data_IF_598257214911
#
_entry.id   IF_598257214911
#
_cell.length_a   1.000
_cell.length_b   1.000
_cell.length_c   1.000
_cell.angle_alpha   90.00
_cell.angle_beta   90.00
_cell.angle_gamma   90.00
#
_symmetry.space_group_name_H-M   'P 1'
#
loop_
_entity.id
_entity.type
_entity.pdbx_description
1 polymer ?
#
# COMPACT_ATOMS: atom_id res chain seq x y z
N UNK A 1 -14.87 -52.22 21.12
CA UNK A 1 -14.15 -50.58 22.02
C UNK A 1 -13.94 -49.58 20.91
N UNK A 2 -12.84 -50.47 19.97
CA UNK A 2 -12.14 -49.85 18.85
C UNK A 2 -13.19 -48.72 17.63
N UNK A 3 -13.76 -49.86 17.26
CA UNK A 3 -15.20 -48.97 16.91
C UNK A 3 -16.02 -47.55 17.21
N UNK A 4 -15.97 -48.08 18.25
CA UNK A 4 -16.58 -46.90 19.08
C UNK A 4 -15.80 -45.64 19.29
N UNK A 5 -14.37 -46.00 19.89
CA UNK A 5 -13.62 -44.95 20.13
C UNK A 5 -13.27 -43.82 18.44
N UNK A 6 -13.35 -44.89 17.64
CA UNK A 6 -12.86 -43.86 16.46
C UNK A 6 -14.13 -43.68 15.57
N UNK A 7 -15.28 -43.46 16.03
CA UNK A 7 -16.23 -42.96 15.66
C UNK A 7 -16.80 -41.50 16.25
N UNK A 8 -16.28 -41.42 17.90
CA UNK A 8 -16.45 -40.34 18.58
C UNK A 8 -14.86 -39.44 17.61
N UNK A 9 -13.78 -39.81 17.90
CA UNK A 9 -12.36 -39.29 17.20
C UNK A 9 -13.60 -38.63 15.73
N UNK A 10 -13.56 -39.45 14.87
CA UNK A 10 -14.42 -38.74 13.91
C UNK A 10 -15.67 -37.87 14.02
N UNK A 11 -16.64 -37.97 14.80
CA UNK A 11 -17.31 -37.14 15.47
C UNK A 11 -16.78 -35.67 15.69
N UNK A 12 -15.78 -35.92 16.65
CA UNK A 12 -15.48 -34.76 17.27
C UNK A 12 -14.17 -33.62 16.14
N UNK A 13 -13.73 -34.57 15.29
CA UNK A 13 -13.43 -33.98 13.99
C UNK A 13 -14.15 -32.83 13.00
N UNK A 14 -15.61 -33.47 13.09
CA UNK A 14 -16.63 -32.48 12.28
C UNK A 14 -17.10 -31.29 13.47
N UNK A 15 -16.37 -31.31 14.68
CA UNK A 15 -16.81 -30.09 15.40
C UNK A 15 -16.40 -29.35 14.74
N UNK A 16 -16.29 -28.53 13.52
CA UNK A 16 -16.10 -27.67 12.67
C UNK A 16 -16.16 -25.98 13.58
N UNK A 17 -14.77 -25.47 14.32
CA UNK A 17 -15.28 -24.65 14.74
C UNK A 17 -15.73 -23.32 13.69
N UNK A 18 -16.73 -23.51 14.11
CA UNK A 18 -17.53 -21.81 13.34
C UNK A 18 -16.26 -20.76 13.75
N UNK A 19 -16.24 -20.34 13.27
CA UNK A 19 -14.70 -19.20 13.09
C UNK A 19 -15.81 -18.00 13.09
N UNK A 20 -16.45 -17.73 13.99
CA UNK A 20 -17.27 -16.27 14.28
C UNK A 20 -16.56 -15.18 13.18
N UNK A 21 -17.23 -14.97 12.40
CA UNK A 21 -17.01 -13.20 12.45
C UNK A 21 -16.47 -12.11 12.98
N UNK A 22 -15.29 -12.25 13.68
CA UNK A 22 -14.88 -11.31 14.60
C UNK A 22 -14.75 -9.83 14.20
N UNK A 23 -15.49 -8.67 14.59
CA UNK A 23 -15.40 -7.34 14.14
C UNK A 23 -13.36 -7.06 15.10
N UNK A 24 -13.02 -6.33 13.95
CA UNK A 24 -11.47 -6.05 14.28
C UNK A 24 -11.59 -4.68 15.00
N UNK A 25 -10.79 -4.36 16.01
CA UNK A 25 -10.66 -3.06 16.32
C UNK A 25 -9.21 -2.91 17.08
N UNK A 26 -8.86 -2.13 17.83
CA UNK A 26 -7.61 -1.41 18.30
C UNK A 26 -7.53 -2.68 19.28
N UNK A 27 -8.41 -3.53 20.17
CA UNK A 27 -8.07 -4.29 20.92
C UNK A 27 -7.93 -5.73 20.76
N UNK A 28 -8.20 -5.86 19.54
CA UNK A 28 -8.14 -7.29 19.05
C UNK A 28 -7.32 -7.81 17.42
N UNK A 29 -6.84 -6.60 16.75
CA UNK A 29 -6.55 -6.57 15.26
C UNK A 29 -4.67 -6.85 16.07
N UNK A 30 -3.90 -5.85 16.86
CA UNK A 30 -2.58 -6.53 17.47
C UNK A 30 -2.73 -6.67 18.63
N UNK A 31 -1.92 -7.10 19.54
CA UNK A 31 -1.70 -7.47 20.95
C UNK A 31 -1.45 -6.09 21.23
N UNK A 32 -0.70 -5.66 20.82
CA UNK A 32 0.27 -3.85 21.47
C UNK A 32 -0.46 -2.62 20.55
N UNK A 33 -1.60 -2.20 19.79
CA UNK A 33 -2.44 -1.25 19.61
C UNK A 33 -2.46 -0.30 20.47
N UNK A 34 -2.91 -0.66 21.75
CA UNK A 34 -3.36 -0.13 22.61
C UNK A 34 -2.33 1.07 23.31
N UNK A 35 -1.17 0.96 22.89
CA UNK A 35 -0.24 2.39 23.60
C UNK A 35 0.46 2.95 22.92
N UNK A 36 -0.29 3.27 21.62
CA UNK A 36 -0.16 4.09 20.13
C UNK A 36 -0.73 4.69 19.48
N UNK A 37 -0.90 5.76 19.31
CA UNK A 37 -1.59 6.84 18.45
C UNK A 37 -2.34 6.84 17.28
N UNK A 38 -1.16 6.33 16.90
CA UNK A 38 -1.73 5.51 15.12
C UNK A 38 -2.68 4.22 15.42
N UNK A 39 -3.13 3.71 16.58
CA UNK A 39 -3.96 2.68 16.59
C UNK A 39 -4.84 2.63 15.56
N UNK A 40 -6.26 3.98 15.57
CA UNK A 40 -7.42 4.17 14.46
C UNK A 40 -7.12 3.98 13.19
N UNK A 41 -5.74 4.38 12.81
CA UNK A 41 -4.88 4.78 11.48
C UNK A 41 -4.37 3.32 11.26
N UNK A 42 -4.13 2.47 12.10
CA UNK A 42 -4.12 1.43 11.55
C UNK A 42 -4.93 0.17 11.39
N UNK A 43 -5.80 0.75 12.34
CA UNK A 43 -6.99 -0.40 11.88
C UNK A 43 -7.96 0.00 10.57
N UNK A 44 -7.90 1.54 9.85
CA UNK A 44 -8.54 1.45 8.74
C UNK A 44 -7.29 0.96 7.64
N UNK A 45 -6.05 1.13 7.83
CA UNK A 45 -4.89 0.79 7.05
C UNK A 45 -4.86 -1.04 6.48
N UNK A 46 -5.25 -1.40 7.54
CA UNK A 46 -5.33 -3.03 7.82
C UNK A 46 -7.07 -3.52 6.84
N UNK A 47 -8.14 -2.05 7.12
CA UNK A 47 -9.36 -2.51 6.83
C UNK A 47 -8.97 -2.62 5.21
N UNK A 48 -8.15 -1.68 4.66
CA UNK A 48 -7.94 -1.36 3.24
C UNK A 48 -6.95 -2.34 2.86
N UNK A 49 -5.87 -3.61 3.49
CA UNK A 49 -4.94 -3.96 3.27
C UNK A 49 -4.01 -4.10 2.82
N UNK A 50 -3.92 -2.43 2.97
CA UNK A 50 -2.67 -0.85 2.83
C UNK A 50 -1.47 -1.95 3.70
N UNK A 51 -1.72 -2.06 5.50
CA UNK A 51 -1.09 -3.01 6.11
C UNK A 51 -1.38 -4.50 6.06
N UNK A 52 -0.98 -5.86 6.42
CA UNK A 52 -1.41 -6.72 6.32
C UNK A 52 -0.83 -7.18 7.55
N UNK A 53 -1.24 -8.30 8.56
CA UNK A 53 -0.93 -8.95 9.78
C UNK A 53 0.22 -10.28 9.52
N UNK A 54 1.53 -9.60 9.75
CA UNK A 54 2.24 -10.60 9.49
C UNK A 54 2.66 -11.59 10.70
N UNK A 55 2.62 -10.78 11.95
CA UNK A 55 2.51 -11.07 13.12
C UNK A 55 1.75 -10.91 14.10
N UNK A 56 1.29 -11.52 15.17
CA UNK A 56 0.17 -10.75 16.14
C UNK A 56 0.98 -9.96 17.05
N UNK A 57 1.74 -8.58 16.42
CA UNK A 57 2.40 -7.56 16.96
C UNK A 57 2.38 -6.55 15.95
N UNK A 58 1.84 -5.60 16.03
CA UNK A 58 2.53 -4.34 15.26
C UNK A 58 3.46 -3.89 15.45
N UNK A 59 4.49 -4.03 16.18
CA UNK A 59 5.55 -3.06 17.22
C UNK A 59 5.61 -1.47 16.84
N UNK A 60 4.94 -0.35 16.58
CA UNK A 60 4.71 0.53 16.22
C UNK A 60 6.42 1.44 16.23
N UNK A 61 6.38 1.31 16.77
CA UNK A 61 7.74 2.13 17.74
C UNK A 61 9.23 1.32 16.48
N UNK A 62 9.47 0.21 15.95
CA UNK A 62 10.39 -0.32 14.80
C UNK A 62 10.16 0.44 14.03
N UNK A 63 11.66 0.87 13.45
CA UNK A 63 11.53 1.29 11.34
C UNK A 63 10.30 0.42 10.25
N UNK A 64 10.49 0.81 9.53
CA UNK A 64 9.68 0.01 8.74
C UNK A 64 10.79 -0.56 7.74
N UNK A 65 11.21 -1.83 7.16
CA UNK A 65 12.24 -2.14 5.70
C UNK A 65 11.78 -2.05 5.09
N UNK A 66 12.26 -1.70 4.13
CA UNK A 66 11.66 -1.98 2.69
C UNK A 66 11.49 -2.76 2.05
N UNK A 67 11.60 -4.25 2.65
CA UNK A 67 11.19 -5.66 2.46
C UNK A 67 9.53 -5.63 3.21
N UNK A 68 9.29 -5.06 4.18
CA UNK A 68 7.74 -5.19 4.90
C UNK A 68 6.97 -4.14 4.03
N UNK A 69 7.62 -2.59 4.02
CA UNK A 69 6.70 -2.03 2.97
C UNK A 69 6.51 -2.53 0.93
N UNK A 70 7.43 -3.40 0.77
CA UNK A 70 7.33 -4.51 -0.46
C UNK A 70 6.25 -5.47 -0.19
N UNK A 71 6.13 -5.98 0.76
CA UNK A 71 5.15 -7.23 1.22
C UNK A 71 4.22 -6.45 1.56
N UNK A 72 3.70 -5.46 2.03
CA UNK A 72 2.32 -4.72 2.18
C UNK A 72 1.92 -3.77 0.84
N UNK A 73 2.83 -3.54 0.23
CA UNK A 73 2.31 -3.22 -1.29
C UNK A 73 2.04 -3.83 -2.52
N UNK A 74 2.42 -5.15 -2.28
CA UNK A 74 2.44 -6.51 -2.89
C UNK A 74 0.70 -7.09 -2.62
N UNK A 75 0.61 -6.97 -0.94
CA UNK A 75 -0.73 -7.44 -0.25
C UNK A 75 -1.71 -6.28 -1.33
N UNK A 76 -1.35 -5.13 -1.19
CA UNK A 76 -2.62 -4.31 -1.60
C UNK A 76 -2.88 -4.46 -3.34
N UNK A 77 -1.77 -4.17 -4.04
CA UNK A 77 -1.68 -4.25 -5.36
C UNK A 77 -2.10 -5.66 -5.66
N UNK A 78 -2.64 -6.64 -4.55
CA UNK A 78 -2.46 -8.38 -5.09
C UNK A 78 -1.08 -8.97 -6.15
N UNK A 79 -0.53 -8.57 -5.65
CA UNK A 79 1.25 -8.88 -6.49
C UNK A 79 1.42 -10.38 -5.34
N UNK A 80 2.08 -11.40 -6.20
CA UNK A 80 2.46 -12.84 -5.39
C UNK A 80 3.39 -12.12 -4.27
N UNK A 81 4.01 -11.39 -4.19
CA UNK A 81 5.05 -11.44 -3.39
C UNK A 81 5.64 -10.17 -3.50
N UNK A 82 6.76 -9.72 -1.93
CA UNK A 82 7.21 -8.63 -2.42
C UNK A 82 8.77 -8.20 -3.54
N UNK A 83 9.09 -9.27 -4.08
CA UNK A 83 9.97 -9.46 -5.06
C UNK A 83 8.63 -8.83 -6.52
N UNK A 84 7.85 -9.49 -6.76
CA UNK A 84 6.76 -8.86 -7.23
C UNK A 84 6.19 -7.10 -7.65
N UNK A 85 6.30 -6.67 -6.08
CA UNK A 85 6.50 -5.16 -5.60
C UNK A 85 7.93 -4.22 -6.77
N UNK A 86 8.69 -4.82 -6.09
CA UNK A 86 10.26 -4.50 -6.81
C UNK A 86 10.02 -4.57 -8.48
N UNK A 87 9.63 -5.67 -9.02
CA UNK A 87 10.00 -6.05 -10.43
C UNK A 87 8.51 -4.95 -11.20
N UNK A 88 7.27 -4.53 -10.28
CA UNK A 88 6.52 -3.87 -11.15
C UNK A 88 6.87 -2.24 -10.82
N UNK A 89 7.86 -2.33 -10.00
CA UNK A 89 8.49 -0.51 -9.95
C UNK A 89 7.64 0.36 -8.97
N UNK A 90 6.87 -0.59 -8.22
CA UNK A 90 6.70 0.13 -6.53
C UNK A 90 7.46 0.67 -5.67
N UNK A 91 8.12 -0.27 -5.60
CA UNK A 91 9.38 -0.28 -4.25
C UNK A 91 10.52 -0.63 -5.31
N UNK A 92 11.93 0.51 -4.96
CA UNK A 92 13.03 0.28 -5.75
C UNK A 92 14.04 -1.20 -5.25
N UNK A 93 14.17 -1.36 -4.11
CA UNK A 93 14.72 -2.58 -3.34
C UNK A 93 14.38 -3.02 -2.19
N UNK A 94 14.49 -4.15 -1.82
CA UNK A 94 13.76 -4.66 -0.81
C UNK A 94 15.21 -4.53 0.53
N UNK A 95 16.35 -4.16 0.45
CA UNK A 95 17.09 -3.70 1.10
C UNK A 95 16.70 -2.42 2.53
N UNK A 96 17.67 -2.31 3.43
CA UNK A 96 17.56 -0.89 4.31
C UNK A 96 16.03 -0.59 4.45
N UNK A 97 16.23 0.15 5.12
CA UNK A 97 14.86 1.08 5.25
C UNK A 97 13.93 1.72 4.57
N UNK A 98 12.56 1.68 5.28
CA UNK A 98 11.86 2.38 4.17
C UNK A 98 11.71 3.90 4.55
N UNK A 99 11.65 4.99 3.43
CA UNK A 99 11.78 6.30 3.78
C UNK A 99 10.05 7.07 2.97
N UNK A 100 9.39 7.80 3.69
CA UNK A 100 8.65 9.05 3.66
C UNK A 100 8.71 8.54 1.65
N UNK A 101 9.51 9.03 1.26
CA UNK A 101 9.61 8.99 -0.59
C UNK A 101 8.99 7.46 -0.97
N UNK A 102 9.82 6.47 -0.32
CA UNK A 102 9.31 5.35 -0.63
C UNK A 102 8.04 4.76 -0.46
N UNK A 103 7.40 5.31 0.48
CA UNK A 103 5.85 5.34 1.10
C UNK A 103 5.10 6.22 -0.18
N UNK A 104 5.51 7.29 -0.39
CA UNK A 104 5.22 7.97 -1.42
C UNK A 104 4.76 7.58 -2.85
N UNK A 105 6.10 7.24 -3.28
CA UNK A 105 6.21 6.45 -4.50
C UNK A 105 5.33 5.33 -4.44
N UNK A 106 5.52 4.53 -3.80
CA UNK A 106 4.59 3.07 -3.75
C UNK A 106 3.44 2.90 -3.53
N UNK A 107 2.75 4.11 -2.49
CA UNK A 107 1.34 4.42 -2.74
C UNK A 107 0.52 5.70 -3.34
N UNK A 108 1.44 6.57 -3.37
CA UNK A 108 0.66 7.67 -4.29
C UNK A 108 1.54 8.33 -5.00
N UNK A 109 2.13 7.44 -6.36
CA UNK A 109 2.68 7.31 -7.08
C UNK A 109 3.90 9.24 -7.07
N UNK A 110 4.26 9.23 -6.20
CA UNK A 110 5.24 10.17 -5.86
C UNK A 110 4.41 11.60 -6.13
N UNK A 111 3.21 11.48 -5.87
CA UNK A 111 2.59 12.64 -5.66
C UNK A 111 2.20 13.66 -4.71
N UNK A 112 2.74 13.37 -3.91
CA UNK A 112 2.57 13.65 -2.27
C UNK A 112 4.00 15.04 -2.03
N UNK A 113 3.80 15.66 -1.70
CA UNK A 113 4.73 17.15 -1.53
C UNK A 113 5.00 16.77 0.18
N UNK A 114 6.38 16.30 0.56
CA UNK A 114 6.78 16.15 1.74
C UNK A 114 7.34 17.17 2.20
N UNK A 115 6.81 17.34 3.68
CA UNK A 115 7.70 18.41 4.50
C UNK A 115 9.16 18.24 4.59
N UNK A 116 9.94 19.42 5.27
CA UNK A 116 11.38 19.05 5.79
C UNK A 116 11.48 17.98 7.06
N UNK A 117 10.23 17.74 7.64
CA UNK A 117 10.18 16.85 8.69
C UNK A 117 10.05 14.99 8.14
N UNK A 118 9.62 15.02 6.80
CA UNK A 118 9.50 13.73 5.86
C UNK A 118 10.65 13.45 4.83
N UNK A 119 11.69 13.67 5.21
CA UNK A 119 12.70 13.36 4.16
C UNK A 119 13.70 12.56 5.04
N UNK A 120 13.32 11.17 5.45
CA UNK A 120 14.27 10.03 6.28
C UNK A 120 13.39 8.62 6.63
N UNK A 121 14.07 8.01 7.06
CA UNK A 121 13.42 6.88 7.49
C UNK A 121 11.99 7.17 8.35
N UNK A 122 11.13 6.29 8.47
CA UNK A 122 9.91 6.00 9.30
C UNK A 122 9.84 4.80 10.15
N UNK A 123 9.06 5.03 11.12
CA UNK A 123 8.62 3.86 11.73
C UNK A 123 7.37 3.35 11.25
N UNK A 124 7.20 1.99 11.68
CA UNK A 124 5.31 1.82 11.32
C UNK A 124 4.52 2.46 11.74
N UNK A 125 4.26 3.26 13.33
CA UNK A 125 3.43 4.12 13.10
C UNK A 125 3.73 5.33 12.63
N UNK A 126 4.70 5.68 12.19
CA UNK A 126 4.95 7.12 11.18
C UNK A 126 3.97 6.63 9.74
N UNK A 127 4.46 5.24 9.39
CA UNK A 127 4.16 4.99 7.98
C UNK A 127 2.18 5.14 7.92
N UNK A 128 1.88 4.44 9.27
CA UNK A 128 0.18 4.68 9.36
C UNK A 128 -0.31 5.85 9.39
N UNK A 129 -0.06 7.07 10.19
CA UNK A 129 0.20 8.16 10.73
C UNK A 129 0.05 8.51 9.10
N UNK A 130 0.82 8.57 8.18
CA UNK A 130 1.23 9.37 7.22
C UNK A 130 0.31 8.97 6.45
N UNK A 131 0.24 7.40 5.70
CA UNK A 131 -1.12 7.17 4.72
C UNK A 131 -2.08 7.34 5.23
N UNK A 132 -2.97 7.48 6.33
CA UNK A 132 -4.08 7.29 6.92
C UNK A 132 -4.74 8.91 6.47
N UNK A 133 -3.79 9.82 6.87
CA UNK A 133 -3.88 11.44 6.19
C UNK A 133 -3.93 11.00 4.99
N UNK A 134 -3.73 10.69 4.05
CA UNK A 134 -3.97 10.59 2.60
C UNK A 134 -4.76 9.29 2.06
N UNK A 135 -5.91 9.13 2.53
CA UNK A 135 -6.21 7.76 2.35
C UNK A 135 -7.19 8.63 0.86
N UNK A 136 -7.54 9.30 1.41
CA UNK A 136 -8.75 10.33 0.66
C UNK A 136 -8.19 11.34 -0.32
N UNK A 137 -6.94 11.03 -0.67
CA UNK A 137 -6.48 11.82 -1.74
C UNK A 137 -6.09 11.42 -3.08
N UNK A 138 -6.82 12.13 -4.20
CA UNK A 138 -6.69 11.77 -5.75
C UNK A 138 -5.38 11.25 -5.92
N UNK A 139 -4.99 10.12 -6.56
CA UNK A 139 -3.93 10.36 -7.24
C UNK A 139 -4.20 9.13 -8.19
N UNK A 140 -4.29 10.21 -9.42
CA UNK A 140 -4.27 9.42 -10.78
C UNK A 140 -6.20 9.35 -11.18
N UNK A 141 -6.51 10.21 -10.23
CA UNK A 141 -8.17 10.13 -10.56
C UNK A 141 -9.00 9.46 -9.42
N UNK A 142 -8.27 8.46 -8.55
CA UNK A 142 -8.83 7.82 -7.69
C UNK A 142 -8.47 7.69 -6.31
N UNK A 143 -8.85 7.65 -5.19
CA UNK A 143 -8.16 7.30 -3.72
C UNK A 143 -8.28 6.26 -3.85
N UNK A 144 -7.00 5.62 -2.22
CA UNK A 144 -6.59 4.71 -1.78
C UNK A 144 -7.72 3.84 -1.45
N UNK A 145 -9.07 4.60 -1.09
CA UNK A 145 -10.56 3.68 -0.58
C UNK A 145 -10.94 3.58 -1.76
N UNK A 146 -11.12 4.15 -2.89
CA UNK A 146 -12.04 3.30 -4.07
C UNK A 146 -10.90 2.41 -5.13
N UNK A 147 -9.91 2.59 -5.19
CA UNK A 147 -8.23 1.76 -5.40
C UNK A 147 -8.45 0.12 -4.45
N UNK A 148 -8.97 0.15 -3.20
CA UNK A 148 -9.09 -0.95 -2.61
C UNK A 148 -10.78 -1.74 -2.50
N UNK A 149 -11.52 -1.01 -4.02
CA UNK A 149 -12.76 -1.25 -4.49
C UNK A 149 -13.38 -1.03 -2.71
N UNK A 150 -13.33 -0.47 -2.05
CA UNK A 150 -13.95 0.47 -1.10
C UNK A 150 -15.23 1.46 -1.23
N UNK A 151 -16.70 1.82 -1.36
CA UNK A 151 -17.83 2.63 -1.42
C UNK A 151 -17.96 3.10 -0.26
N UNK A 152 -18.63 4.49 -0.29
CA UNK A 152 -19.27 5.13 1.22
C UNK A 152 -20.86 3.80 1.10
N UNK A 153 -20.33 3.76 2.74
CA UNK A 153 -21.55 3.39 3.25
C UNK A 153 -22.40 3.92 4.28
N UNK A 154 -23.61 3.50 4.82
CA UNK A 154 -24.35 4.77 5.64
C UNK A 154 -23.93 4.99 6.70
N UNK A 155 -24.70 6.72 6.88
CA UNK A 155 -23.77 7.18 8.37
C UNK A 155 -25.17 7.17 9.37
N UNK A 156 -25.41 7.52 10.19
CA UNK A 156 -26.52 8.28 11.28
C UNK A 156 -25.73 6.79 12.33
N UNK A 157 -27.31 7.04 12.87
CA UNK A 157 -27.65 6.43 14.58
C UNK A 157 -27.64 4.85 14.02
N UNK A 158 -27.27 3.94 14.73
CA UNK A 158 -27.54 2.70 14.96
C UNK A 158 -28.88 2.51 15.65
N UNK A 159 -29.74 2.10 14.95
CA UNK A 159 -31.46 1.90 15.40
C UNK A 159 -31.38 0.58 15.93
N UNK A 160 -30.41 -0.68 15.67
CA UNK A 160 -30.68 -2.31 15.98
C UNK A 160 -29.16 -2.57 15.32
N UNK A 161 -28.69 -3.86 16.39
CA UNK A 161 -28.20 -4.89 16.20
C UNK A 161 -28.67 -6.13 16.44
N UNK A 162 -28.57 -6.89 15.55
CA UNK A 162 -28.98 -8.44 15.47
C UNK A 162 -27.33 -9.61 14.80
N UNK A 163 -27.50 -10.79 15.13
CA UNK A 163 -27.11 -11.93 14.65
C UNK A 163 -27.68 -12.64 14.01
N UNK A 164 -27.87 -12.56 11.90
CA UNK A 164 -28.98 -13.04 11.08
C UNK A 164 -27.93 -14.18 10.81
N UNK A 165 -28.59 -15.35 10.43
CA UNK A 165 -28.27 -16.89 9.95
C UNK A 165 -26.39 -16.41 10.15
N UNK A 166 -25.85 -16.25 11.94
CA UNK A 166 -24.66 -16.14 12.33
C UNK A 166 -23.87 -14.87 11.81
N UNK A 167 -24.33 -14.45 10.88
CA UNK A 167 -23.49 -12.97 10.47
C UNK A 167 -23.99 -11.72 11.37
N UNK A 168 -23.64 -10.46 11.48
CA UNK A 168 -23.85 -9.57 12.35
C UNK A 168 -24.31 -8.60 10.91
N UNK A 169 -25.66 -7.83 12.31
CA UNK A 169 -26.33 -6.87 11.15
C UNK A 169 -26.71 -5.98 11.97
N UNK A 170 -26.30 -4.81 11.40
CA UNK A 170 -26.75 -3.66 12.14
C UNK A 170 -28.01 -2.54 10.96
N UNK A 171 -28.84 -1.73 11.53
CA UNK A 171 -30.00 -1.16 11.10
C UNK A 171 -29.53 0.14 11.60
N UNK A 172 -29.58 1.06 10.30
CA UNK A 172 -29.59 2.91 10.19
C UNK A 172 -30.27 2.82 9.36
N UNK A 173 -30.85 3.97 9.45
CA UNK A 173 -32.34 4.90 8.76
C UNK A 173 -33.14 3.79 8.33
N UNK A 174 -33.72 2.87 9.09
CA UNK A 174 -34.47 1.67 8.43
C UNK A 174 -33.80 0.94 7.91
N UNK A 175 -32.86 0.95 7.64
CA UNK A 175 -32.19 0.08 6.48
C UNK A 175 -31.39 -1.58 7.13
N UNK A 176 -31.06 -2.51 7.08
CA UNK A 176 -30.35 -3.38 7.38
C UNK A 176 -28.88 -3.40 6.41
N UNK A 177 -27.65 -3.91 7.21
CA UNK A 177 -27.09 -3.76 6.49
C UNK A 177 -25.92 -5.30 7.51
N UNK A 178 -25.19 -5.77 6.60
CA UNK A 178 -24.95 -7.09 6.84
C UNK A 178 -22.89 -6.33 7.11
N UNK A 179 -22.57 -7.14 8.48
CA UNK A 179 -21.04 -6.50 8.66
C UNK A 179 -20.83 -7.79 8.03
N UNK A 180 -19.02 -7.81 7.10
CA UNK A 180 -18.57 -8.53 6.80
C UNK A 180 -17.82 -9.61 7.66
N UNK A 181 -17.34 -10.42 7.11
CA UNK A 181 -16.63 -11.17 7.90
C UNK A 181 -15.26 -11.45 9.09
N UNK A 182 -14.83 -9.71 8.53
CA UNK A 182 -13.74 -9.57 8.98
C UNK A 182 -13.79 -7.82 9.13
N UNK A 183 -14.97 -7.30 9.71
CA UNK A 183 -15.37 -5.95 9.58
C UNK A 183 -14.56 -5.07 11.03
N UNK A 184 -13.85 -4.47 10.56
CA UNK A 184 -13.08 -3.32 10.84
C UNK A 184 -13.86 -2.15 11.74
N UNK A 185 -13.84 -1.82 13.46
CA UNK A 185 -14.55 -0.59 13.50
C UNK A 185 -13.22 0.13 14.81
N UNK A 186 -13.92 1.55 14.20
CA UNK A 186 -13.30 2.22 14.82
C UNK A 186 -14.35 2.68 16.42
N UNK A 187 -14.17 1.94 17.15
CA UNK A 187 -15.68 1.30 18.22
C UNK A 187 -14.27 1.19 20.11
N UNK A 188 -14.62 1.40 20.92
CA UNK A 188 -14.56 1.06 22.10
C UNK A 188 -15.09 -0.22 22.48
N UNK A 189 -15.47 -1.56 21.60
CA UNK A 189 -16.08 -2.33 21.84
C UNK A 189 -16.23 -3.17 20.32
N UNK A 190 -16.10 -4.27 20.03
CA UNK A 190 -16.76 -5.46 19.12
C UNK A 190 -17.36 -6.08 19.12
N UNK A 191 -18.58 -5.10 20.15
CA UNK A 191 -19.95 -6.05 20.25
C UNK A 191 -20.95 -5.08 19.85
N UNK A 192 -21.65 -4.98 18.05
CA UNK A 192 -22.51 -4.70 17.54
C UNK A 192 -23.49 -4.17 18.75
N UNK A 193 -24.20 -4.96 19.70
CA UNK A 193 -25.24 -4.82 20.20
C UNK A 193 -25.09 -3.40 21.14
N UNK A 194 -23.13 -3.12 21.49
CA UNK A 194 -23.34 -1.86 22.48
C UNK A 194 -23.52 -0.51 21.56
N UNK A 195 -23.12 -0.89 20.08
CA UNK A 195 -22.99 0.20 19.33
C UNK A 195 -24.64 1.17 19.05
N UNK A 196 -25.55 0.02 19.92
CA UNK A 196 -27.07 0.95 19.45
C UNK A 196 -27.26 2.31 19.80
N UNK A 197 -27.48 3.17 19.25
CA UNK A 197 -27.78 4.65 19.98
C UNK A 197 -26.76 5.80 19.13
N UNK A 198 -25.39 4.90 18.77
CA UNK A 198 -24.61 5.49 18.54
C UNK A 198 -24.37 5.92 17.32
N UNK A 199 -23.82 7.06 16.63
CA UNK A 199 -23.90 7.39 15.50
C UNK A 199 -22.32 7.21 14.89
N UNK A 200 -22.62 6.38 13.63
CA UNK A 200 -21.74 6.06 12.74
C UNK A 200 -21.23 7.55 12.14
N UNK A 201 -19.90 7.90 11.95
CA UNK A 201 -19.34 8.85 11.65
C UNK A 201 -19.07 8.88 10.02
N UNK A 202 -18.04 7.75 9.38
CA UNK A 202 -18.15 7.41 8.04
C UNK A 202 -18.24 5.91 8.59
N UNK A 203 -18.37 5.10 7.26
CA UNK A 203 -18.45 3.58 6.98
C UNK A 203 -18.06 3.57 5.55
N UNK A 204 -17.72 1.88 5.07
CA UNK A 204 -17.76 1.92 3.67
C UNK A 204 -18.12 0.17 3.43
N UNK A 205 -18.68 0.26 2.18
CA UNK A 205 -18.57 -1.26 1.85
C UNK A 205 -17.36 -1.29 1.10
N UNK A 206 -17.41 -2.91 0.91
CA UNK A 206 -16.04 -3.34 0.42
C UNK A 206 -16.05 -5.16 0.13
N UNK A 207 -15.34 -5.88 -0.29
CA UNK A 207 -15.26 -7.05 -0.52
C UNK A 207 -15.39 -7.78 0.52
N UNK A 208 -16.49 -8.93 0.26
CA UNK A 208 -16.57 -9.47 1.51
C UNK A 208 -15.68 -11.12 1.66
N UNK A 209 -14.91 -11.15 1.45
CA UNK A 209 -14.12 -12.41 1.64
C UNK A 209 -12.53 -12.42 1.35
N UNK A 210 -11.84 -13.64 0.56
CA UNK A 210 -10.67 -13.43 0.26
C UNK A 210 -10.63 -12.89 -1.47
N UNK A 211 -9.91 -11.02 -1.18
CA UNK A 211 -9.84 -10.93 -2.69
C UNK A 211 -9.81 -11.66 -3.78
N UNK A 212 -10.39 -11.94 -4.77
CA UNK A 212 -10.56 -12.26 -6.05
C UNK A 212 -10.62 -11.15 -7.01
N UNK A 213 -9.53 -10.40 -7.19
CA UNK A 213 -10.16 -9.45 -8.53
C UNK A 213 -10.58 -9.73 -9.39
N UNK A 214 -10.36 -10.58 -10.12
CA UNK A 214 -10.66 -10.86 -11.30
C UNK A 214 -11.85 -11.94 -11.41
N UNK A 215 -13.03 -11.74 -10.02
CA UNK A 215 -14.48 -12.11 -9.92
C UNK A 215 -14.67 -10.51 -9.50
N UNK A 216 -16.16 -10.09 -10.12
CA UNK A 216 -16.47 -9.21 -9.16
C UNK A 216 -17.14 -9.91 -8.11
N UNK A 217 -16.99 -10.11 -7.02
CA UNK A 217 -17.58 -10.78 -6.21
C UNK A 217 -19.07 -9.85 -5.64
N UNK A 218 -20.36 -10.33 -6.12
CA UNK A 218 -21.45 -9.20 -5.94
C UNK A 218 -21.70 -8.95 -4.23
N UNK A 219 -20.69 -10.08 -3.59
CA UNK A 219 -20.73 -10.11 -1.78
C UNK A 219 -19.90 -9.07 -1.68
N UNK A 220 -20.60 -7.84 -1.85
CA UNK A 220 -20.21 -6.50 -0.82
C UNK A 220 -20.99 -6.72 0.77
N UNK A 221 -20.03 -6.33 1.76
CA UNK A 221 -20.69 -6.38 3.19
C UNK A 221 -19.98 -4.71 3.49
N UNK A 222 -20.69 -4.41 5.02
CA UNK A 222 -20.30 -3.13 5.79
C UNK A 222 -18.81 -3.93 5.89
N UNK A 223 -17.66 -3.37 5.51
CA UNK A 223 -16.38 -3.90 5.81
C UNK A 223 -15.61 -2.81 7.14
N UNK A 224 -15.83 -1.63 7.56
CA UNK A 224 -15.43 -0.34 7.85
C UNK A 224 -16.72 0.55 8.11
N UNK A 225 -16.10 0.51 9.67
CA UNK A 225 -16.82 1.47 10.31
C UNK A 225 -16.33 2.78 11.10
N UNK A 226 -16.44 3.56 11.81
CA UNK A 226 -16.33 4.65 12.82
C UNK A 226 -17.77 5.02 13.26
N UNK A 227 -17.03 5.08 14.59
CA UNK A 227 -17.95 5.42 15.52
C UNK A 227 -18.16 6.80 16.08
N UNK A 228 -18.49 7.56 16.45
CA UNK A 228 -18.46 9.32 16.97
C UNK A 228 -18.48 10.16 15.64
N UNK A 229 -17.17 10.72 15.81
CA UNK A 229 -17.09 11.96 14.76
C UNK A 229 -15.89 11.35 13.77
N UNK A 230 -16.08 11.85 12.74
CA UNK A 230 -15.50 11.77 11.34
C UNK A 230 -14.07 12.28 11.97
N UNK A 231 -12.68 11.12 11.28
CA UNK A 231 -12.11 11.58 11.58
C UNK A 231 -10.79 11.71 10.32
N UNK A 232 -11.41 11.00 8.97
CA UNK A 232 -10.45 11.32 7.52
C UNK A 232 -11.39 11.98 6.49
N UNK A 233 -10.59 13.19 6.72
CA UNK A 233 -11.08 14.34 5.53
C UNK A 233 -10.43 14.79 4.66
N UNK A 234 -10.84 14.99 3.05
CA UNK A 234 -10.54 15.17 2.05
C UNK A 234 -9.53 16.55 2.41
N UNK A 235 -7.85 16.14 2.04
CA UNK A 235 -7.21 17.20 2.32
C UNK A 235 -6.90 17.84 1.03
N UNK A 236 -7.22 18.94 0.63
CA UNK A 236 -6.74 19.63 -0.83
C UNK A 236 -5.69 19.03 -1.52
N UNK A 237 -5.46 18.57 -2.41
CA UNK A 237 -4.50 18.11 -3.34
C UNK A 237 -3.96 19.41 -3.63
N UNK A 238 -2.63 19.75 -3.22
CA UNK A 238 -1.81 21.05 -3.94
C UNK A 238 -1.51 19.85 -5.26
N UNK A 239 -2.13 19.91 -6.33
CA UNK A 239 -1.60 19.34 -7.69
C UNK A 239 -0.12 19.66 -7.72
N UNK A 240 0.90 18.88 -8.25
CA UNK A 240 1.82 19.55 -8.81
C UNK A 240 1.02 19.64 -10.47
N UNK A 241 1.60 20.30 -11.72
CA UNK A 241 1.41 19.18 -12.71
C UNK A 241 1.76 18.14 -12.64
N UNK A 242 1.37 16.75 -13.18
CA UNK A 242 1.84 15.61 -13.59
C UNK A 242 2.14 15.63 -14.63
N UNK A 243 3.76 15.41 -14.58
CA UNK A 243 4.08 14.88 -15.74
C UNK A 243 4.23 13.21 -15.34
N UNK A 244 3.25 12.87 -16.40
CA UNK A 244 2.91 11.24 -16.64
C UNK A 244 4.60 11.18 -16.93
N UNK A 245 4.77 9.51 -16.30
CA UNK A 245 5.78 8.38 -16.69
C UNK A 245 5.47 8.42 -18.09
N UNK A 246 4.68 8.25 -19.19
CA UNK A 246 4.16 8.48 -20.39
C UNK A 246 4.73 9.73 -21.17
N UNK A 247 5.17 11.44 -20.22
CA UNK A 247 5.56 12.21 -20.48
C UNK A 247 6.87 12.12 -20.13
N UNK A 248 7.23 11.36 -18.90
CA UNK A 248 8.93 11.64 -18.44
C UNK A 248 9.91 10.46 -19.83
N UNK A 249 8.98 9.48 -20.25
CA UNK A 249 9.68 8.43 -21.38
C UNK A 249 9.79 9.40 -22.76
N UNK A 250 8.11 9.82 -23.21
CA UNK A 250 8.32 10.98 -24.00
C UNK A 250 9.62 12.11 -24.35
N UNK A 251 9.77 12.52 -23.15
CA UNK A 251 11.06 13.62 -22.41
C UNK A 251 12.39 13.03 -23.09
N UNK A 252 12.47 11.53 -22.28
CA UNK A 252 13.62 10.81 -22.66
C UNK A 252 13.76 10.80 -24.42
N UNK A 253 12.96 10.54 -24.86
CA UNK A 253 12.45 10.34 -26.42
C UNK A 253 12.72 11.46 -27.57
N UNK A 254 12.61 12.63 -26.65
CA UNK A 254 12.82 14.47 -27.44
C UNK A 254 14.29 14.31 -26.86
N UNK A 255 15.00 14.29 -25.36
CA UNK A 255 15.65 14.79 -25.00
C UNK A 255 16.87 13.60 -26.38
N UNK A 256 16.47 12.58 -26.84
CA UNK A 256 17.62 11.97 -27.91
C UNK A 256 18.02 12.51 -28.81
N UNK A 257 17.40 13.75 -29.40
CA UNK A 257 17.69 15.01 -30.29
C UNK A 257 18.26 15.81 -30.12
N UNK A 258 19.49 15.62 -29.16
CA UNK A 258 20.47 16.81 -29.35
C UNK A 258 21.34 16.25 -30.13
N UNK A 259 22.06 17.11 -31.17
CA UNK A 259 23.38 16.55 -32.53
C UNK A 259 23.91 15.79 -31.89
N UNK A 260 24.86 14.98 -32.04
CA UNK A 260 25.70 13.97 -32.01
C UNK A 260 27.20 14.61 -31.88
N UNK A 261 27.46 14.66 -30.33
CA UNK A 261 28.79 14.69 -29.97
C UNK A 261 29.85 14.28 -31.06
N UNK A 262 29.91 14.97 -31.90
CA UNK A 262 31.21 14.52 -33.15
C UNK A 262 32.58 14.01 -32.27
N UNK A 263 31.90 12.74 -32.28
CA UNK A 263 33.18 11.80 -32.56
C UNK A 263 34.09 12.17 -32.94
N UNK A 264 35.44 13.16 -32.37
CA UNK A 264 36.94 12.95 -32.47
C UNK A 264 37.53 12.42 -32.66
N UNK A 265 37.55 11.73 -34.13
CA UNK A 265 38.03 10.39 -34.25
C UNK A 265 39.65 10.05 -34.19
N UNK A 266 40.49 9.76 -33.18
CA UNK A 266 41.38 9.82 -32.62
C UNK A 266 42.08 9.41 -34.41
N UNK A 267 42.17 9.18 -35.19
CA UNK A 267 42.67 8.63 -36.61
C UNK A 267 43.45 10.11 -37.30
N UNK A 268 43.39 11.09 -36.70
CA UNK A 268 43.85 12.31 -37.56
C UNK A 268 45.16 12.43 -36.42
N UNK A 269 44.87 12.23 -35.08
CA UNK A 269 46.39 11.72 -34.30
C UNK A 269 47.11 10.75 -34.69
N UNK A 270 46.97 10.14 -34.94
CA UNK A 270 47.38 9.19 -35.64
C UNK A 270 48.44 8.95 -36.71
N UNK A 271 47.31 10.26 -37.93
CA UNK A 271 48.10 10.21 -39.05
C UNK A 271 48.79 11.42 -38.80
N UNK A 272 48.65 12.18 -38.39
CA UNK A 272 49.54 13.32 -38.16
C UNK A 272 51.00 13.09 -37.45
N UNK A 273 51.12 11.95 -36.20
CA UNK A 273 52.39 11.55 -35.54
C UNK A 273 52.78 10.36 -36.83
N UNK A 274 52.40 9.50 -37.61
CA UNK A 274 52.81 8.88 -38.34
C UNK A 274 53.51 10.01 -39.97
N UNK A 275 53.04 10.77 -39.89
CA UNK A 275 53.80 12.13 -40.99
C UNK A 275 54.71 12.48 -40.40
N UNK A 276 55.39 13.05 -38.83
CA UNK A 276 55.46 13.66 -38.23
C UNK A 276 57.10 13.17 -38.40
N UNK A 277 56.92 11.53 -37.95
CA UNK A 277 57.92 10.25 -37.96
C UNK A 277 58.53 10.10 -39.34
N UNK A 278 57.74 9.83 -40.23
CA UNK A 278 57.99 10.00 -41.96
C UNK A 278 59.04 11.62 -42.22
N UNK A 279 58.82 12.35 -41.64
CA UNK A 279 59.36 13.68 -42.46
C UNK A 279 60.79 14.10 -41.22
N UNK A 280 61.20 13.32 -39.98
CA UNK A 280 62.32 12.86 -39.20
C UNK A 280 63.08 12.23 -39.67
N UNK A 281 62.49 10.73 -40.19
CA UNK A 281 63.20 9.81 -41.08
C UNK A 281 63.77 10.10 -42.19
N UNK A 282 62.84 11.37 -42.92
CA UNK A 282 63.89 11.50 -44.25
C UNK A 282 64.90 12.55 -44.00
N UNK A 283 64.42 13.64 -43.02
CA UNK A 283 65.88 14.50 -42.09
C UNK A 283 66.99 13.42 -42.12
N UNK A 284 66.85 12.68 -41.00
CA UNK A 284 67.75 11.97 -40.46
C UNK A 284 68.71 11.56 -41.91
N UNK A 285 67.67 10.58 -42.84
CA UNK A 285 68.35 10.13 -44.09
C UNK A 285 69.08 11.23 -45.09
N UNK A 286 68.25 12.67 -45.62
CA UNK A 286 68.95 13.81 -45.85
C UNK A 286 70.94 13.99 -45.14
N UNK A 287 70.33 14.22 -43.66
CA UNK A 287 71.80 14.39 -43.18
C UNK A 287 73.23 13.39 -43.15
N UNK A 288 72.75 12.04 -44.01
CA UNK A 288 73.98 11.26 -43.80
C UNK A 288 74.52 11.49 -45.38
N UNK A 289 73.74 12.59 -46.31
CA UNK A 289 74.35 12.65 -47.80
C UNK A 289 75.04 14.10 -47.77
N UNK A 290 75.69 14.76 -47.20
CA UNK A 290 76.40 15.84 -46.87
C UNK A 290 77.67 15.99 -46.56
#
# INVERSE_FOLDING_TARGET
MFKKIMMAVVLFSLIATNAHAHIMNRDNLYSDLYVTEAADDIVLLAALHVIQADSPQFDPANTLTMAQLAEWVAGYYSLADAQAAVDAGFVQTLDGNATYEAVNTAYFNGALTLSAEQQGELTREAFAQFVAKHVNNAVNGQTMIEAASFTAGPTGVIEAARVENGQNVITVNGQDYILGNHPSAIATTTDPAVWVGQSIAESYFGPNGERDFDKASDDTALQFIVLGEKRYTELPVETQQQTTIEQALEEVEVVAAQPEAEKTSWTWLYITAACIIAALLLFLFNKKRV
#
